data_IF_088241491972
#
_entry.id   IF_088241491972
#
_cell.length_a   1.000
_cell.length_b   1.000
_cell.length_c   1.000
_cell.angle_alpha   90.00
_cell.angle_beta   90.00
_cell.angle_gamma   90.00
#
_symmetry.space_group_name_H-M   'P 1'
#
loop_
_entity.id
_entity.type
_entity.pdbx_description
1 polymer ?
#
# COMPACT_ATOMS: atom_id res chain seq x y z
N UNK A 1 14.19 6.40 26.48
CA UNK A 1 14.10 5.07 26.70
C UNK A 1 12.71 4.21 26.53
N UNK A 2 13.19 3.73 25.19
CA UNK A 2 11.77 2.86 24.98
C UNK A 2 12.68 2.42 23.46
N UNK A 3 13.47 1.37 23.89
CA UNK A 3 14.68 1.24 22.37
C UNK A 3 13.62 -0.37 22.01
N UNK A 4 12.25 -0.67 22.58
CA UNK A 4 11.29 -1.77 22.24
C UNK A 4 10.23 -1.57 22.32
N UNK A 5 9.47 -1.23 21.55
CA UNK A 5 8.08 -1.43 21.75
C UNK A 5 7.17 -2.35 21.01
N UNK A 6 7.98 -3.05 20.01
CA UNK A 6 7.40 -4.17 19.62
C UNK A 6 7.62 -5.57 20.31
N UNK A 7 7.68 -6.44 19.59
CA UNK A 7 7.20 -7.75 20.92
C UNK A 7 8.27 -8.53 19.09
N UNK A 8 8.98 -9.78 19.80
CA UNK A 8 8.91 -11.02 18.89
C UNK A 8 8.42 -10.93 17.70
N UNK A 9 9.20 -10.63 16.33
CA UNK A 9 8.39 -10.95 15.26
C UNK A 9 7.75 -9.72 14.49
N UNK A 10 8.01 -8.60 14.43
CA UNK A 10 8.13 -7.60 14.33
C UNK A 10 8.75 -6.75 13.65
N UNK A 11 8.52 -6.36 12.79
CA UNK A 11 9.85 -5.06 11.63
C UNK A 11 10.51 -3.98 12.18
N UNK A 12 11.67 -3.50 11.54
CA UNK A 12 11.94 -2.38 12.21
C UNK A 12 11.06 -1.31 11.93
N UNK A 13 11.23 -0.73 12.95
CA UNK A 13 9.75 0.73 12.75
C UNK A 13 10.17 1.56 12.04
N UNK A 14 8.99 2.62 10.79
CA UNK A 14 9.53 3.29 9.83
C UNK A 14 9.28 5.10 10.20
N UNK A 15 9.62 5.06 11.74
CA UNK A 15 9.79 6.49 12.45
C UNK A 15 11.08 5.95 12.77
N UNK A 16 11.38 5.61 13.71
CA UNK A 16 12.83 5.33 14.26
C UNK A 16 13.83 4.54 13.88
N UNK A 17 13.75 3.69 13.12
CA UNK A 17 14.68 2.76 12.06
C UNK A 17 14.30 2.57 10.91
N UNK A 18 14.38 3.95 10.32
CA UNK A 18 13.75 4.12 8.66
C UNK A 18 15.24 3.15 7.64
N UNK A 19 16.30 3.72 8.26
CA UNK A 19 17.66 3.14 7.15
C UNK A 19 17.37 0.99 7.15
N UNK A 20 16.63 0.03 8.35
CA UNK A 20 16.27 -1.10 8.34
C UNK A 20 15.00 -0.79 7.72
N UNK A 21 14.26 -0.60 7.95
CA UNK A 21 13.02 -0.77 7.02
C UNK A 21 13.11 -0.81 5.70
N UNK A 22 13.89 -0.23 4.97
CA UNK A 22 14.10 0.31 3.81
C UNK A 22 14.66 -0.75 3.22
N UNK A 23 15.71 -1.17 3.92
CA UNK A 23 16.61 -2.69 3.68
C UNK A 23 15.39 -3.77 3.58
N UNK A 24 14.63 -3.72 5.10
CA UNK A 24 13.26 -4.76 4.92
C UNK A 24 12.37 -4.65 3.66
N UNK A 25 12.32 -3.86 3.59
CA UNK A 25 11.07 -3.23 2.01
C UNK A 25 11.85 -3.91 0.70
N UNK A 26 13.52 -3.53 0.40
CA UNK A 26 13.95 -3.89 -0.79
C UNK A 26 14.30 -5.54 -0.66
N UNK A 27 14.82 -6.19 0.43
CA UNK A 27 14.76 -7.49 0.41
C UNK A 27 13.54 -8.00 0.31
N UNK A 28 11.55 -7.47 1.02
CA UNK A 28 10.55 -7.89 0.36
C UNK A 28 10.49 -7.72 -0.91
N UNK A 29 10.90 -6.60 -1.73
CA UNK A 29 10.91 -6.79 -3.17
C UNK A 29 11.78 -7.90 -4.18
N UNK A 30 12.55 -8.13 -3.60
CA UNK A 30 13.54 -9.16 -3.81
C UNK A 30 12.94 -10.36 -3.90
N UNK A 31 11.76 -10.76 -3.10
CA UNK A 31 11.02 -12.01 -2.36
C UNK A 31 10.10 -11.87 -4.18
N UNK A 32 9.45 -10.60 -4.37
CA UNK A 32 8.55 -11.16 -5.06
C UNK A 32 9.25 -10.91 -6.00
N UNK A 33 10.05 -10.52 -6.65
CA UNK A 33 10.25 -9.88 -7.97
C UNK A 33 11.54 -11.13 -8.50
N UNK A 34 12.55 -11.64 -7.67
CA UNK A 34 13.17 -12.68 -7.83
C UNK A 34 13.07 -14.21 -7.86
N UNK A 35 11.98 -14.58 -8.76
CA UNK A 35 11.51 -16.04 -9.03
C UNK A 35 11.00 -15.69 -10.32
N UNK A 36 10.31 -14.64 -10.72
CA UNK A 36 10.25 -14.70 -12.48
C UNK A 36 11.33 -15.16 -13.34
N UNK A 37 12.79 -14.38 -12.72
CA UNK A 37 13.61 -14.69 -13.55
C UNK A 37 14.66 -15.77 -13.51
N UNK A 38 14.49 -16.57 -12.51
CA UNK A 38 15.55 -17.90 -12.41
C UNK A 38 14.89 -18.71 -13.13
N UNK A 39 15.81 -18.73 -14.08
CA UNK A 39 16.44 -20.62 -15.22
C UNK A 39 15.30 -21.32 -15.15
N UNK A 40 14.46 -21.26 -16.17
CA UNK A 40 14.29 -22.52 -17.35
C UNK A 40 15.19 -23.46 -17.17
N UNK A 41 14.66 -24.42 -16.74
CA UNK A 41 15.65 -25.68 -16.80
C UNK A 41 16.76 -26.36 -15.97
N UNK A 42 16.76 -25.58 -14.90
CA UNK A 42 17.26 -26.26 -13.49
C UNK A 42 16.21 -27.12 -12.85
N UNK A 43 16.94 -28.22 -12.19
CA UNK A 43 16.38 -28.59 -10.97
C UNK A 43 16.41 -27.96 -9.35
N UNK A 44 15.29 -27.71 -9.11
CA UNK A 44 15.71 -27.37 -7.88
C UNK A 44 15.70 -27.51 -7.09
N UNK A 45 15.87 -27.35 -5.42
CA UNK A 45 15.72 -28.44 -4.09
C UNK A 45 14.76 -28.55 -3.60
N UNK A 46 13.76 -29.00 -3.09
CA UNK A 46 12.84 -29.15 -2.31
C UNK A 46 12.78 -27.33 -1.20
N UNK A 47 13.56 -27.09 -1.12
CA UNK A 47 13.61 -26.29 -0.45
C UNK A 47 13.35 -24.60 -1.34
N UNK A 48 14.07 -24.76 -2.47
CA UNK A 48 14.08 -23.31 -3.23
C UNK A 48 12.89 -23.62 -3.80
N UNK A 49 12.02 -24.92 -4.31
CA UNK A 49 10.48 -25.05 -4.77
C UNK A 49 9.87 -24.06 -3.67
N UNK A 50 9.78 -24.75 -2.56
CA UNK A 50 8.74 -23.51 -1.48
C UNK A 50 8.91 -22.22 -1.71
N UNK A 51 10.33 -21.75 -1.50
CA UNK A 51 10.44 -20.81 -1.14
C UNK A 51 9.69 -19.85 -2.74
N UNK A 52 10.40 -20.65 -3.82
CA UNK A 52 9.27 -20.48 -5.34
C UNK A 52 7.81 -19.77 -4.97
N UNK A 53 7.36 -21.23 -4.62
CA UNK A 53 6.01 -21.32 -4.44
C UNK A 53 5.53 -19.90 -3.47
N UNK A 54 6.37 -19.56 -2.61
CA UNK A 54 5.81 -18.95 -1.13
C UNK A 54 5.89 -17.22 -1.75
N UNK A 55 7.11 -17.04 -3.06
CA UNK A 55 6.94 -15.71 -3.45
C UNK A 55 6.44 -15.54 -4.32
N UNK A 56 5.72 -16.45 -5.13
CA UNK A 56 4.75 -16.25 -6.06
C UNK A 56 3.31 -15.84 -5.48
N UNK A 57 3.08 -16.48 -4.10
CA UNK A 57 2.00 -16.63 -3.25
C UNK A 57 2.03 -15.29 -2.95
N UNK A 58 2.91 -14.18 -2.35
CA UNK A 58 3.00 -12.95 -1.96
C UNK A 58 2.75 -11.77 -3.32
N UNK A 59 3.80 -12.29 -4.37
CA UNK A 59 3.57 -11.59 -5.59
C UNK A 59 2.27 -11.46 -6.11
N UNK A 60 1.40 -12.17 -6.16
CA UNK A 60 0.07 -12.57 -6.18
C UNK A 60 -1.04 -11.60 -5.81
N UNK A 61 -0.44 -11.31 -4.21
CA UNK A 61 -1.60 -11.05 -3.32
C UNK A 61 -1.52 -9.25 -3.42
N UNK A 62 -2.97 -9.10 -2.94
CA UNK A 62 -3.17 -7.31 -2.68
C UNK A 62 -2.24 -6.76 -1.85
N UNK A 63 -1.67 -5.87 -2.27
CA UNK A 63 -0.97 -4.73 -1.61
C UNK A 63 -1.33 -4.45 -0.47
N UNK A 64 -2.11 -4.06 -0.20
CA UNK A 64 -3.18 -3.61 1.01
C UNK A 64 -3.19 -5.02 1.73
N UNK A 65 -3.27 -6.27 1.35
CA UNK A 65 -3.43 -6.85 2.21
C UNK A 65 -1.68 -7.80 3.23
N UNK A 66 -0.66 -7.59 2.16
CA UNK A 66 0.21 -7.90 2.46
C UNK A 66 1.33 -6.35 3.38
N UNK A 67 0.59 -5.31 3.29
CA UNK A 67 0.61 -3.97 4.12
C UNK A 67 0.09 -4.32 5.38
N UNK A 68 -0.92 -4.66 5.97
CA UNK A 68 -1.72 -5.35 6.92
C UNK A 68 -1.01 -6.42 7.56
N UNK A 69 -0.73 -7.32 7.01
CA UNK A 69 -0.14 -8.75 7.59
C UNK A 69 1.59 -9.14 7.77
N UNK A 70 2.01 -8.55 6.60
CA UNK A 70 3.64 -8.34 6.73
C UNK A 70 4.38 -7.91 7.49
N UNK A 71 3.89 -7.34 9.06
CA UNK A 71 4.67 -6.98 10.12
C UNK A 71 5.75 -6.71 10.33
N UNK A 72 6.69 -8.24 9.55
CA UNK A 72 8.00 -7.75 9.53
C UNK A 72 8.70 -6.77 8.30
N UNK A 73 7.79 -6.53 7.56
CA UNK A 73 8.33 -5.11 6.75
C UNK A 73 7.56 -4.35 6.83
N UNK A 74 6.22 -4.06 6.99
CA UNK A 74 5.09 -3.32 6.81
C UNK A 74 4.81 -3.05 8.75
N UNK A 75 5.99 -2.84 9.54
CA UNK A 75 5.54 -2.78 11.03
C UNK A 75 4.89 -1.76 11.04
N UNK A 76 3.57 -1.67 11.84
CA UNK A 76 2.88 -0.73 12.37
C UNK A 76 1.62 0.21 11.69
N UNK A 77 1.92 -0.86 9.96
CA UNK A 77 0.58 -0.18 9.24
C UNK A 77 -0.82 -1.43 9.74
N UNK A 78 -1.26 -0.54 9.99
CA UNK A 78 -3.08 -1.19 9.49
C UNK A 78 -3.78 -0.88 8.30
N UNK A 79 -5.16 -1.85 8.32
CA UNK A 79 -5.75 -1.51 7.28
C UNK A 79 -6.45 -0.01 7.18
N UNK A 80 -6.39 0.56 8.06
CA UNK A 80 -6.35 2.36 7.88
C UNK A 80 -5.71 2.95 6.78
N UNK A 81 -4.26 2.94 7.21
CA UNK A 81 -2.88 3.33 7.59
C UNK A 81 -2.78 3.05 6.31
N UNK A 82 -2.66 1.63 5.57
CA UNK A 82 -2.38 1.08 4.68
C UNK A 82 -3.28 1.58 3.28
N UNK A 83 -4.75 2.08 3.95
CA UNK A 83 -5.36 2.28 2.87
C UNK A 83 -5.18 3.74 2.55
N UNK A 84 -4.76 4.75 3.84
CA UNK A 84 -5.06 6.46 3.28
C UNK A 84 -3.54 6.16 2.69
N UNK A 85 -2.82 5.91 2.95
CA UNK A 85 -1.39 5.52 2.58
C UNK A 85 -1.25 5.30 0.75
N UNK A 86 -2.03 4.28 0.46
CA UNK A 86 -2.29 3.48 -0.82
C UNK A 86 -2.69 4.81 -2.07
N UNK A 87 -3.80 5.65 -0.93
CA UNK A 87 -4.23 6.80 -1.81
C UNK A 87 -3.55 7.67 -1.94
N UNK A 88 -2.92 8.07 -0.97
CA UNK A 88 -1.59 9.15 -1.31
C UNK A 88 -0.55 8.70 -2.79
N UNK A 89 -0.28 7.25 -2.90
CA UNK A 89 0.84 6.97 -3.61
C UNK A 89 0.00 6.51 -4.60
N UNK A 90 -1.57 6.51 -5.11
CA UNK A 90 -2.39 6.29 -6.26
C UNK A 90 -1.90 5.18 -6.77
N UNK A 91 -1.69 4.31 -5.75
CA UNK A 91 -1.63 2.59 -6.06
C UNK A 91 -3.37 2.07 -5.16
N UNK A 92 -4.20 1.40 -6.47
CA UNK A 92 -5.08 0.68 -6.05
C UNK A 92 -5.33 -0.44 -4.84
N UNK A 93 -6.08 -0.90 -3.66
CA UNK A 93 -5.89 -1.49 -2.82
C UNK A 93 -5.44 -2.85 -2.96
N UNK A 94 -6.56 -3.16 -4.29
CA UNK A 94 -6.01 -4.54 -5.11
C UNK A 94 -5.26 -5.25 -5.73
N UNK A 95 -4.32 -3.89 -6.39
CA UNK A 95 -3.12 -4.05 -7.22
C UNK A 95 -2.30 -5.24 -6.64
N UNK A 96 -1.54 -6.55 -7.61
CA UNK A 96 -0.91 -7.10 -6.97
C UNK A 96 0.78 -6.88 -6.47
N UNK A 97 0.90 -7.50 -5.26
CA UNK A 97 2.12 -6.79 -5.02
C UNK A 97 3.28 -6.81 -5.99
N UNK A 98 3.09 -7.97 -6.93
CA UNK A 98 3.96 -7.56 -8.04
C UNK A 98 3.85 -6.79 -9.27
N UNK A 99 3.11 -5.77 -9.41
CA UNK A 99 3.15 -4.39 -10.50
C UNK A 99 3.93 -3.46 -9.57
N UNK A 100 3.61 -3.39 -7.74
CA UNK A 100 4.44 -2.55 -7.31
C UNK A 100 6.11 -2.62 -7.55
N UNK A 101 6.45 -4.18 -7.23
CA UNK A 101 7.65 -4.19 -7.52
C UNK A 101 8.37 -4.37 -8.86
N UNK A 102 7.98 -4.85 -9.79
CA UNK A 102 8.76 -5.22 -11.55
C UNK A 102 9.41 -3.97 -11.73
N UNK A 103 8.69 -3.00 -11.53
CA UNK A 103 9.41 -1.84 -11.91
C UNK A 103 10.14 -0.86 -11.11
N UNK A 104 11.51 -1.00 -10.84
CA UNK A 104 12.34 -0.71 -10.21
C UNK A 104 11.84 0.94 -9.97
N UNK A 105 11.59 2.08 -10.90
CA UNK A 105 11.55 3.18 -10.41
C UNK A 105 10.22 3.60 -9.80
N UNK A 106 9.08 2.88 -9.62
CA UNK A 106 7.78 2.48 -9.73
C UNK A 106 8.07 2.21 -7.74
N UNK A 107 8.23 1.08 -7.52
CA UNK A 107 8.96 0.59 -6.39
C UNK A 107 9.99 1.41 -5.61
N UNK A 108 10.53 2.59 -6.08
CA UNK A 108 11.77 3.50 -5.63
C UNK A 108 10.62 4.68 -5.62
N UNK A 109 9.83 4.88 -6.09
CA UNK A 109 8.38 6.36 -5.70
C UNK A 109 7.48 5.64 -4.52
N UNK A 110 7.00 4.45 -4.77
CA UNK A 110 6.36 3.51 -4.00
C UNK A 110 7.14 3.69 -2.20
N UNK A 111 8.45 3.33 -2.18
CA UNK A 111 9.53 3.44 -1.16
C UNK A 111 9.36 4.69 -0.52
N UNK A 112 9.77 5.90 -1.58
CA UNK A 112 9.85 6.97 -1.01
C UNK A 112 8.48 7.45 -0.89
N UNK A 113 7.29 7.57 -1.32
CA UNK A 113 5.92 7.76 -0.77
C UNK A 113 5.73 7.69 0.39
N UNK A 114 6.51 5.87 1.13
CA UNK A 114 6.20 5.68 2.34
C UNK A 114 6.47 6.11 2.89
N UNK A 115 8.17 6.62 2.72
CA UNK A 115 8.79 6.86 4.26
C UNK A 115 8.40 8.35 4.24
N UNK A 116 8.20 9.36 3.30
CA UNK A 116 7.59 10.63 3.46
C UNK A 116 5.87 10.92 4.28
N UNK A 117 5.37 9.52 3.22
CA UNK A 117 4.29 9.75 4.46
C UNK A 117 4.30 8.99 5.88
N UNK A 118 4.98 8.24 6.50
CA UNK A 118 5.29 8.01 7.68
C UNK A 118 5.63 9.05 8.69
N UNK A 119 7.31 9.61 7.74
CA UNK A 119 7.04 10.97 8.33
C UNK A 119 6.78 11.77 9.34
N UNK A 120 5.67 11.79 8.60
CA UNK A 120 4.47 12.56 9.22
C UNK A 120 4.01 12.26 10.61
N UNK A 121 3.90 11.24 10.68
CA UNK A 121 3.21 10.90 12.43
C UNK A 121 4.58 11.41 13.85
N UNK A 122 5.61 11.21 13.11
CA UNK A 122 6.90 11.44 13.26
C UNK A 122 6.93 13.05 14.09
N UNK A 123 6.75 14.07 12.80
CA UNK A 123 6.99 15.31 12.59
C UNK A 123 6.06 16.21 13.72
N UNK A 124 6.89 17.37 14.09
CA UNK A 124 6.82 18.33 15.57
C UNK A 124 5.32 18.94 14.81
N UNK A 125 5.44 19.22 13.91
CA UNK A 125 4.42 19.96 12.87
C UNK A 125 2.90 19.46 13.00
N UNK A 126 3.02 17.86 12.49
CA UNK A 126 1.66 16.99 12.92
C UNK A 126 1.29 17.13 14.47
N UNK A 127 2.15 16.95 15.61
CA UNK A 127 2.02 17.05 16.96
C UNK A 127 1.44 18.30 17.16
N UNK A 128 2.24 19.20 16.68
CA UNK A 128 1.23 20.79 17.13
C UNK A 128 -0.24 20.73 16.69
N UNK A 129 -0.50 19.69 15.53
CA UNK A 129 -1.91 20.41 14.72
C UNK A 129 -2.64 19.59 15.33
N UNK A 130 -2.60 18.29 15.94
CA UNK A 130 -3.24 17.71 16.47
C UNK A 130 -3.43 17.58 18.28
N UNK A 131 -2.46 17.95 18.87
CA UNK A 131 -2.22 18.55 20.04
C UNK A 131 -2.93 19.62 20.54
N UNK A 132 -3.75 20.38 19.67
CA UNK A 132 -4.00 21.94 19.91
C UNK A 132 -5.02 21.82 21.18
N UNK A 133 -5.14 22.92 21.87
CA UNK A 133 -5.68 23.07 23.43
C UNK A 133 -7.36 22.12 23.87
N UNK A 134 -6.76 21.50 24.70
CA UNK A 134 -7.76 20.97 25.72
C UNK A 134 -9.14 21.59 25.40
N UNK A 135 -10.31 21.04 25.17
CA UNK A 135 -11.83 21.08 24.84
C UNK A 135 -11.85 21.91 26.27
N UNK A 136 -11.72 21.07 27.08
CA UNK A 136 -12.00 20.64 28.74
C UNK A 136 -11.66 20.87 29.46
N UNK A 137 -11.30 21.14 31.35
CA UNK A 137 -10.03 21.08 31.83
C UNK A 137 -10.67 19.25 32.59
N UNK A 138 -11.82 18.60 31.57
CA UNK A 138 -11.80 17.19 31.73
C UNK A 138 -11.16 16.68 31.04
N UNK A 139 -9.74 15.56 31.73
CA UNK A 139 -9.04 14.77 30.79
C UNK A 139 -9.68 13.70 30.14
N UNK A 140 -10.83 13.69 30.76
CA UNK A 140 -11.57 12.16 29.85
C UNK A 140 -12.75 12.70 29.21
N UNK A 141 -12.81 14.17 29.12
CA UNK A 141 -13.88 15.09 27.70
C UNK A 141 -12.85 14.51 26.39
N UNK A 142 -14.05 13.84 25.45
CA UNK A 142 -13.65 13.45 24.41
C UNK A 142 -12.92 15.35 23.50
N UNK A 143 -11.75 15.36 23.32
CA UNK A 143 -11.11 16.08 22.41
C UNK A 143 -11.56 16.38 21.06
N UNK A 144 -12.82 16.95 20.59
CA UNK A 144 -13.58 17.29 19.14
C UNK A 144 -12.68 17.47 18.35
N UNK A 145 -11.59 18.56 18.37
CA UNK A 145 -10.96 19.36 17.63
C UNK A 145 -9.69 18.61 17.45
N UNK A 146 -9.37 18.24 18.84
CA UNK A 146 -8.07 17.38 18.22
C UNK A 146 -8.68 16.15 17.26
N UNK A 147 -9.79 15.25 17.47
CA UNK A 147 -10.58 14.28 16.23
C UNK A 147 -10.83 15.22 14.98
N UNK A 148 -10.97 16.36 15.12
CA UNK A 148 -11.55 16.93 13.57
C UNK A 148 -10.22 17.00 12.78
N UNK A 149 -9.33 17.46 12.99
CA UNK A 149 -8.20 17.61 12.90
C UNK A 149 -7.26 16.52 12.19
N UNK A 150 -7.20 15.51 13.01
CA UNK A 150 -6.83 14.46 12.41
C UNK A 150 -7.49 13.51 11.58
N UNK A 151 -8.77 13.57 11.97
CA UNK A 151 -9.58 13.59 10.46
C UNK A 151 -9.37 13.91 9.59
N UNK A 152 -9.70 15.23 9.15
CA UNK A 152 -9.32 15.95 7.93
C UNK A 152 -7.75 15.98 7.34
N UNK A 153 -6.67 15.72 8.05
CA UNK A 153 -5.48 15.47 7.65
C UNK A 153 -5.33 13.97 7.02
N UNK A 154 -5.44 13.03 8.07
CA UNK A 154 -4.73 11.77 8.23
C UNK A 154 -6.14 10.94 7.54
N UNK A 155 -7.25 10.76 7.49
CA UNK A 155 -8.53 9.64 7.00
C UNK A 155 -8.50 10.02 5.51
N UNK A 156 -7.92 9.31 4.52
CA UNK A 156 -7.48 9.29 3.08
C UNK A 156 -8.22 7.86 2.60
N UNK A 157 -9.77 7.51 3.16
CA UNK A 157 -10.14 6.59 2.89
C UNK A 157 -10.99 6.67 1.13
N UNK A 158 -11.02 5.38 0.33
CA UNK A 158 -11.58 4.91 -1.12
C UNK A 158 -12.92 4.63 -0.36
N UNK A 159 -13.93 5.91 -0.52
CA UNK A 159 -15.04 5.57 -0.05
C UNK A 159 -16.34 5.71 -1.58
N UNK A 160 -17.14 5.51 -2.04
CA UNK A 160 -18.28 5.95 -3.01
C UNK A 160 -19.15 7.37 -2.59
N UNK A 161 -18.33 8.19 -2.58
CA UNK A 161 -18.87 9.71 -1.68
C UNK A 161 -17.94 10.28 -3.22
N UNK A 162 -18.49 11.67 -3.43
CA UNK A 162 -18.05 12.85 -3.88
C UNK A 162 -16.91 13.37 -3.32
N UNK A 163 -15.70 13.30 -3.66
CA UNK A 163 -14.53 13.72 -2.59
C UNK A 163 -13.85 14.94 -3.59
N UNK A 164 -13.23 16.05 -2.73
CA UNK A 164 -12.17 16.95 -3.31
C UNK A 164 -11.20 16.51 -3.45
N UNK A 165 -10.19 15.88 -4.55
CA UNK A 165 -8.64 15.52 -4.96
C UNK A 165 -8.23 16.93 -5.14
N UNK A 166 -6.81 16.91 -4.31
CA UNK A 166 -5.41 18.21 -5.45
C UNK A 166 -5.71 17.65 -6.85
N UNK A 167 -5.73 18.75 -7.11
CA UNK A 167 -4.98 19.00 -8.82
C UNK A 167 -4.12 17.70 -9.09
N UNK A 168 -3.02 18.35 -8.36
CA UNK A 168 -1.85 17.22 -8.83
C UNK A 168 -1.73 15.58 -8.45
N UNK A 169 -2.01 15.40 -7.38
CA UNK A 169 -2.59 13.84 -6.75
C UNK A 169 -4.02 13.20 -7.89
N UNK A 170 -4.95 14.17 -8.34
CA UNK A 170 -5.60 14.02 -9.45
C UNK A 170 -4.47 13.43 -11.08
N UNK A 171 -4.37 14.41 -11.29
CA UNK A 171 -3.81 14.38 -12.85
C UNK A 171 -2.17 12.82 -12.11
N UNK A 172 -1.56 12.47 -11.01
CA UNK A 172 -0.92 11.28 -11.01
C UNK A 172 -1.73 9.98 -10.95
N UNK A 173 -2.66 10.44 -10.35
CA UNK A 173 -3.39 8.91 -10.33
C UNK A 173 -4.58 8.75 -12.07
N UNK A 174 -4.84 9.78 -12.82
CA UNK A 174 -4.97 9.72 -14.09
C UNK A 174 -3.57 9.09 -15.01
N UNK A 175 -2.29 9.68 -14.82
CA UNK A 175 -1.12 8.68 -15.41
C UNK A 175 -1.08 7.32 -15.12
N UNK A 176 -1.23 6.94 -13.97
CA UNK A 176 -1.08 5.74 -13.33
C UNK A 176 -2.13 5.02 -13.82
N UNK A 177 -3.29 5.58 -14.56
CA UNK A 177 -4.28 5.05 -15.37
C UNK A 177 -5.57 4.23 -13.93
N UNK A 178 -5.41 4.98 -13.33
CA UNK A 178 -6.62 4.72 -11.54
C UNK A 178 -8.04 5.02 -12.51
N UNK A 179 -7.89 5.90 -13.48
CA UNK A 179 -8.82 6.47 -14.14
C UNK A 179 -9.15 6.02 -15.68
N UNK A 180 -8.46 5.16 -16.10
CA UNK A 180 -8.87 4.91 -17.64
C UNK A 180 -10.15 4.41 -17.70
N UNK A 181 -10.54 5.73 -18.57
CA UNK A 181 -12.42 5.44 -19.13
C UNK A 181 -12.15 4.02 -20.03
N UNK A 182 -11.39 3.81 -20.33
CA UNK A 182 -11.53 1.93 -21.00
C UNK A 182 -11.80 1.12 -19.90
N UNK A 183 -11.85 1.53 -18.74
CA UNK A 183 -11.70 0.01 -17.36
C UNK A 183 -13.38 0.67 -16.41
N UNK A 184 -14.38 0.22 -16.80
CA UNK A 184 -15.51 0.21 -15.65
C UNK A 184 -15.32 -0.66 -14.57
N UNK A 185 -15.13 -0.17 -13.44
CA UNK A 185 -15.44 -0.92 -12.10
C UNK A 185 -16.40 -2.17 -11.79
N UNK A 186 -16.21 -2.89 -12.26
CA UNK A 186 -17.21 -4.04 -12.23
C UNK A 186 -17.71 -5.33 -13.68
N UNK A 187 -17.10 -4.65 -14.58
CA UNK A 187 -16.79 -5.22 -15.78
C UNK A 187 -15.92 -6.71 -15.46
N UNK A 188 -15.96 -8.18 -16.71
CA UNK A 188 -15.34 -8.78 -16.45
C UNK A 188 -14.27 -8.03 -17.20
N UNK A 189 -12.62 -8.26 -16.85
CA UNK A 189 -12.16 -8.36 -17.70
C UNK A 189 -11.45 -9.40 -18.73
N UNK A 190 -12.09 -8.99 -19.94
CA UNK A 190 -12.09 -10.03 -21.00
C UNK A 190 -10.41 -11.07 -20.76
N UNK A 191 -11.25 -12.11 -20.40
CA UNK A 191 -10.43 -13.21 -20.81
C UNK A 191 -9.95 -13.26 -21.85
N UNK A 192 -8.31 -13.30 -21.83
CA UNK A 192 -7.87 -13.57 -23.44
C UNK A 192 -7.59 -15.08 -23.05
N UNK A 193 -8.29 -15.74 -22.61
CA UNK A 193 -8.53 -17.00 -22.64
C UNK A 193 -9.78 -17.09 -23.44
N UNK A 194 -10.41 -16.45 -24.80
CA UNK A 194 -11.16 -17.27 -25.91
C UNK A 194 -11.14 -16.70 -27.00
N UNK A 195 -9.77 -16.80 -27.72
CA UNK A 195 -9.67 -16.63 -29.07
C UNK A 195 -9.60 -17.98 -29.64
N UNK A 196 -10.77 -18.88 -29.17
CA UNK A 196 -11.48 -19.79 -30.13
C UNK A 196 -12.73 -19.86 -29.81
N UNK A 197 -13.74 -20.07 -30.63
CA UNK A 197 -15.29 -19.60 -30.77
C UNK A 197 -15.93 -18.98 -30.94
N UNK A 198 -16.25 -17.73 -32.12
CA UNK A 198 -17.69 -18.09 -32.61
C UNK A 198 -18.69 -16.91 -31.65
N UNK A 199 -18.54 -16.00 -32.51
CA UNK A 199 -20.25 -15.01 -32.84
C UNK A 199 -21.18 -14.44 -31.73
N UNK A 200 -21.17 -13.60 -31.67
CA UNK A 200 -22.70 -12.70 -31.79
C UNK A 200 -23.48 -11.98 -30.36
N UNK A 201 -23.64 -10.93 -30.51
CA UNK A 201 -24.94 -9.97 -30.47
C UNK A 201 -25.04 -9.01 -29.29
N UNK A 202 -24.69 -7.74 -29.46
CA UNK A 202 -25.69 -6.69 -28.82
C UNK A 202 -25.98 -6.31 -27.23
N UNK A 203 -25.47 -5.36 -27.16
CA UNK A 203 -25.70 -4.61 -25.78
C UNK A 203 -26.54 -3.47 -26.28
N UNK A 204 -27.68 -3.76 -25.67
CA UNK A 204 -28.23 -2.50 -25.20
C UNK A 204 -28.32 -2.25 -23.51
N UNK A 205 -27.97 -0.51 -23.24
CA UNK A 205 -28.10 0.35 -22.52
C UNK A 205 -27.93 -0.09 -20.64
#
# INVERSE_FOLDING_TARGET
YFKRIWSVGYGPDWVDEVGKAKEGLNSWRELVVGQNERKIGLEFSKEEQQLIQHGQAIANRPILMEMCENQGVFNGIGRHLANDFLHTAATFPLTPCQCVCDNIDVFEDFKKALVDYLAVFGSQTFFRSISTRSNSRNQFMWNDRSYENYASCCVKVYKKRRVKIAEDLYNSMVETGLFDENHTIGEFYHDVYLLLSTSMISIQC
#
